data_IF_766759869347
#
_entry.id   IF_766759869347
#
_cell.length_a   1.000
_cell.length_b   1.000
_cell.length_c   1.000
_cell.angle_alpha   90.00
_cell.angle_beta   90.00
_cell.angle_gamma   90.00
#
_symmetry.space_group_name_H-M   'P 1'
#
loop_
_entity.id
_entity.type
_entity.pdbx_description
1 polymer ?
#
# COMPACT_ATOMS: atom_id res chain seq x y z
N UNK A 1 -53.60 6.36 26.15
CA UNK A 1 -52.15 5.33 26.58
C UNK A 1 -51.77 4.36 25.84
N UNK A 2 -51.11 3.58 24.84
CA UNK A 2 -50.88 2.72 24.24
C UNK A 2 -49.38 2.24 23.96
N UNK A 3 -48.73 1.83 24.11
CA UNK A 3 -47.65 1.23 24.20
C UNK A 3 -47.18 1.51 22.33
N UNK A 4 -45.39 1.60 22.88
CA UNK A 4 -44.44 1.09 21.64
C UNK A 4 -43.12 0.77 22.28
N UNK A 5 -42.65 -0.21 22.02
CA UNK A 5 -41.80 -0.88 22.90
C UNK A 5 -40.71 0.01 21.22
N UNK A 6 -39.71 0.24 21.92
CA UNK A 6 -38.22 0.31 20.96
C UNK A 6 -37.09 -1.11 21.09
N UNK A 7 -37.53 -1.82 20.39
CA UNK A 7 -36.01 -2.67 20.06
C UNK A 7 -34.81 -2.07 19.38
N UNK A 8 -33.97 -1.87 20.18
CA UNK A 8 -32.91 -3.37 20.44
C UNK A 8 -31.11 -3.40 19.96
N UNK A 9 -30.44 -2.79 21.33
CA UNK A 9 -29.21 -3.46 21.09
C UNK A 9 -28.30 -2.71 20.52
N UNK A 10 -27.73 -2.66 19.21
CA UNK A 10 -27.05 -1.93 18.06
C UNK A 10 -26.15 -1.19 18.59
N UNK A 11 -27.14 0.80 18.82
CA UNK A 11 -26.65 1.75 18.71
C UNK A 11 -25.83 1.92 20.11
N UNK A 12 -26.01 1.28 21.11
CA UNK A 12 -24.82 1.61 22.73
C UNK A 12 -23.52 1.00 22.14
N UNK A 13 -23.38 0.37 21.15
CA UNK A 13 -22.11 -0.85 20.99
C UNK A 13 -21.37 0.20 19.95
N UNK A 14 -21.76 0.88 19.10
CA UNK A 14 -21.08 1.21 17.99
C UNK A 14 -20.76 2.70 18.48
N UNK A 15 -21.37 3.72 19.51
CA UNK A 15 -20.99 4.71 20.11
C UNK A 15 -19.66 4.36 21.53
N UNK A 16 -19.86 3.37 21.99
CA UNK A 16 -18.61 3.05 22.76
C UNK A 16 -17.45 3.01 22.05
N UNK A 17 -17.51 2.21 20.61
CA UNK A 17 -16.44 1.71 19.99
C UNK A 17 -15.38 3.05 19.22
N UNK A 18 -16.50 3.94 18.81
CA UNK A 18 -15.58 5.37 18.60
C UNK A 18 -15.56 6.14 19.25
N UNK A 19 -15.92 5.90 21.09
CA UNK A 19 -15.58 6.94 21.74
C UNK A 19 -13.57 6.13 22.21
N UNK A 20 -13.54 4.69 22.29
CA UNK A 20 -12.49 4.23 22.66
C UNK A 20 -11.61 4.58 21.86
N UNK A 21 -11.95 4.93 20.41
CA UNK A 21 -10.92 5.02 19.04
C UNK A 21 -10.16 6.97 18.97
N UNK A 22 -11.44 7.92 19.37
CA UNK A 22 -10.85 8.82 20.07
C UNK A 22 -10.22 9.61 20.88
N UNK A 23 -10.31 8.21 22.36
CA UNK A 23 -9.00 8.66 23.26
C UNK A 23 -7.67 7.58 22.78
N UNK A 24 -7.32 7.30 21.72
CA UNK A 24 -6.41 7.09 21.26
C UNK A 24 -4.99 7.83 21.22
N UNK A 25 -3.61 7.59 21.89
CA UNK A 25 -2.59 8.29 21.61
C UNK A 25 -2.26 8.88 20.39
N UNK A 26 -2.65 7.78 19.12
CA UNK A 26 -2.72 8.21 17.89
C UNK A 26 -3.35 9.47 17.72
N UNK A 27 -4.40 9.89 17.51
CA UNK A 27 -5.69 10.69 17.74
C UNK A 27 -4.93 11.90 17.97
N UNK A 28 -4.64 11.96 19.10
CA UNK A 28 -4.15 13.30 20.02
C UNK A 28 -2.54 13.40 19.35
N UNK A 29 -1.90 12.99 19.02
CA UNK A 29 -0.65 12.51 18.56
C UNK A 29 -0.78 13.51 16.83
N UNK A 30 -1.92 12.79 16.07
CA UNK A 30 -2.02 13.10 14.73
C UNK A 30 -2.28 15.01 14.95
N UNK A 31 -3.18 14.91 15.71
CA UNK A 31 -3.88 16.62 15.85
C UNK A 31 -2.74 17.36 16.45
N UNK A 32 -2.26 17.18 17.48
CA UNK A 32 -0.50 18.08 17.53
C UNK A 32 -0.09 17.90 16.60
N UNK A 33 0.62 17.05 16.05
CA UNK A 33 1.29 16.83 14.57
C UNK A 33 0.67 18.00 13.53
N UNK A 34 -0.96 18.13 13.40
CA UNK A 34 -1.25 18.82 12.47
C UNK A 34 -1.42 20.26 12.60
N UNK A 35 -1.43 20.74 14.29
CA UNK A 35 -1.37 21.56 14.98
C UNK A 35 -0.15 22.94 14.67
N UNK A 36 1.35 21.60 14.54
CA UNK A 36 2.46 21.84 14.40
C UNK A 36 2.81 22.86 13.38
N UNK A 37 1.87 21.47 12.06
CA UNK A 37 2.23 21.88 10.92
C UNK A 37 1.68 23.01 9.70
N UNK A 38 0.28 23.37 10.59
CA UNK A 38 -0.27 24.85 10.45
C UNK A 38 0.19 26.08 11.19
N UNK A 39 1.28 25.72 12.21
CA UNK A 39 1.83 26.67 12.43
C UNK A 39 3.14 27.03 11.93
N UNK A 40 3.69 26.23 11.38
CA UNK A 40 4.79 25.96 10.35
C UNK A 40 4.83 26.85 8.71
N UNK A 41 3.67 26.27 8.06
CA UNK A 41 3.61 26.78 6.79
C UNK A 41 3.01 28.12 6.82
N UNK A 42 2.04 28.59 7.93
CA UNK A 42 2.08 29.96 8.19
C UNK A 42 3.44 30.64 8.10
N UNK A 43 4.06 30.09 9.04
CA UNK A 43 5.47 30.90 9.26
C UNK A 43 6.38 30.97 8.18
N UNK A 44 6.07 30.00 7.25
CA UNK A 44 6.77 29.96 5.76
C UNK A 44 6.01 31.17 5.04
N UNK A 45 4.85 31.24 5.12
CA UNK A 45 4.14 32.54 4.21
C UNK A 45 3.45 31.13 3.48
N UNK A 46 3.28 29.77 3.31
CA UNK A 46 3.23 28.69 2.35
C UNK A 46 1.48 28.56 2.51
N UNK A 47 1.02 29.07 3.42
CA UNK A 47 -0.63 29.30 4.06
C UNK A 47 -0.94 30.58 4.17
N UNK A 48 -1.97 31.35 3.55
CA UNK A 48 -2.41 32.78 4.05
C UNK A 48 -4.01 32.79 4.46
N UNK A 49 -4.10 33.10 5.16
CA UNK A 49 -5.55 33.98 6.24
C UNK A 49 -6.53 32.96 6.23
N UNK A 50 -7.44 33.39 6.68
CA UNK A 50 -8.65 32.79 7.37
C UNK A 50 -9.72 31.86 6.57
N UNK A 51 -9.34 32.15 5.16
CA UNK A 51 -9.67 31.83 4.24
C UNK A 51 -9.53 30.00 3.33
N UNK A 52 -10.16 29.46 2.43
CA UNK A 52 -10.64 28.28 2.23
C UNK A 52 -9.21 27.58 1.34
N UNK A 53 -8.39 28.49 1.50
CA UNK A 53 -6.98 27.92 1.16
C UNK A 53 -6.33 27.20 1.78
N UNK A 54 -6.15 26.30 2.19
CA UNK A 54 -4.73 25.91 2.96
C UNK A 54 -5.46 25.19 3.75
N UNK A 55 -6.51 23.76 3.87
CA UNK A 55 -6.58 22.44 4.72
C UNK A 55 -5.26 21.83 4.79
N UNK A 56 -4.92 21.09 6.10
CA UNK A 56 -4.45 20.52 5.93
C UNK A 56 -5.05 18.94 6.59
N UNK A 57 -5.01 18.06 5.99
CA UNK A 57 -5.66 16.85 6.65
C UNK A 57 -4.83 15.74 6.36
N UNK A 58 -4.55 14.72 7.71
CA UNK A 58 -3.94 13.98 7.94
C UNK A 58 -4.66 12.72 8.22
N UNK A 59 -3.98 11.34 7.63
CA UNK A 59 -4.91 10.17 7.90
C UNK A 59 -4.02 9.73 9.45
N UNK A 60 -4.74 8.90 10.29
CA UNK A 60 -4.68 9.02 11.92
C UNK A 60 -3.59 7.83 11.74
N UNK A 61 -3.50 6.91 11.09
CA UNK A 61 -3.47 5.65 11.38
C UNK A 61 -2.49 5.33 10.05
N UNK A 62 -1.26 4.49 10.39
CA UNK A 62 -0.74 3.72 9.00
C UNK A 62 -1.47 2.30 8.21
N UNK A 63 -0.86 1.92 7.59
CA UNK A 63 -1.37 0.85 6.23
C UNK A 63 -1.78 -0.25 6.87
N UNK A 64 -1.26 -0.72 8.70
CA UNK A 64 -1.53 -1.74 9.33
C UNK A 64 -3.56 -1.71 9.77
N UNK A 65 -3.86 -0.82 9.82
CA UNK A 65 -5.40 -0.60 10.12
C UNK A 65 -6.20 -0.54 8.87
N UNK A 66 -7.01 -1.79 8.70
CA UNK A 66 -8.06 -1.65 7.47
C UNK A 66 -8.76 -0.11 7.20
N UNK A 67 -9.24 -0.07 6.14
CA UNK A 67 -9.62 1.71 5.29
C UNK A 67 -10.59 1.85 5.82
N UNK A 68 -12.32 0.73 6.60
CA UNK A 68 -12.60 1.35 7.07
C UNK A 68 -13.01 1.37 8.58
N UNK A 69 -11.78 1.69 9.28
CA UNK A 69 -11.57 1.81 10.57
C UNK A 69 -10.28 2.66 10.88
N UNK A 70 -10.24 3.25 9.78
CA UNK A 70 -9.06 4.78 8.90
C UNK A 70 -9.63 5.64 9.82
N UNK A 71 -9.44 6.59 10.41
CA UNK A 71 -9.16 7.84 10.72
C UNK A 71 -8.36 9.22 10.15
N UNK A 72 -9.29 10.35 9.83
CA UNK A 72 -8.55 11.52 9.12
C UNK A 72 -9.03 12.70 10.28
N UNK A 73 -7.62 13.39 11.08
CA UNK A 73 -7.38 14.38 11.84
C UNK A 73 -7.61 15.49 10.21
N UNK A 74 -8.35 16.66 10.43
CA UNK A 74 -8.64 17.95 9.88
C UNK A 74 -8.51 19.22 10.10
N UNK A 75 -7.72 20.21 10.14
CA UNK A 75 -7.49 21.76 10.49
C UNK A 75 -8.84 22.40 10.44
N UNK A 76 -9.15 22.78 10.93
CA UNK A 76 -11.01 23.81 10.90
C UNK A 76 -10.75 24.58 10.25
N UNK A 77 -11.86 25.22 9.51
CA UNK A 77 -11.97 26.95 8.69
C UNK A 77 -12.22 27.80 9.78
N UNK A 78 -11.59 29.28 9.52
CA UNK A 78 -11.60 30.13 10.27
C UNK A 78 -11.39 30.68 11.73
N UNK A 79 -10.80 29.43 11.63
CA UNK A 79 -9.39 29.53 13.09
C UNK A 79 -7.98 30.21 11.92
N UNK A 80 -7.39 31.23 12.99
CA UNK A 80 -5.86 31.39 12.11
C UNK A 80 -5.03 30.27 12.81
N UNK A 81 -4.48 30.01 11.59
CA UNK A 81 -3.42 28.49 11.44
C UNK A 81 -2.91 28.90 12.53
N UNK A 82 -2.17 29.79 12.52
CA UNK A 82 -1.16 30.00 13.76
C UNK A 82 -0.98 29.61 15.19
N UNK A 83 -2.47 30.03 15.49
CA UNK A 83 -3.47 29.83 16.74
C UNK A 83 -3.84 28.24 16.90
N UNK A 84 -3.89 27.60 15.85
CA UNK A 84 -4.78 26.43 16.03
C UNK A 84 -4.31 25.27 17.02
N UNK A 85 -4.85 25.12 17.92
CA UNK A 85 -4.62 23.68 18.88
C UNK A 85 -5.13 22.70 19.05
N UNK A 86 -4.49 21.16 19.01
CA UNK A 86 -5.06 20.17 19.07
C UNK A 86 -6.95 20.05 18.85
N UNK A 87 -7.25 20.91 19.77
CA UNK A 87 -8.51 20.43 20.00
C UNK A 87 -9.34 21.10 19.06
N UNK A 88 -8.85 22.27 18.08
CA UNK A 88 -9.60 22.16 17.24
C UNK A 88 -9.97 22.11 16.15
N UNK A 89 -9.24 20.81 16.48
CA UNK A 89 -9.18 19.94 14.89
C UNK A 89 -10.61 18.75 14.61
N UNK A 90 -10.68 19.15 13.45
CA UNK A 90 -11.83 17.37 13.17
C UNK A 90 -11.76 16.43 13.08
N UNK A 91 -12.05 15.02 13.72
CA UNK A 91 -11.66 13.87 13.55
C UNK A 91 -13.13 13.27 12.68
N UNK A 92 -12.80 12.65 11.76
CA UNK A 92 -13.56 12.26 10.38
C UNK A 92 -13.31 10.26 10.51
N UNK A 93 -14.46 10.31 10.09
CA UNK A 93 -14.18 8.73 9.74
C UNK A 93 -13.70 8.40 8.44
N UNK A 94 -13.64 7.35 8.15
CA UNK A 94 -13.24 6.67 6.35
C UNK A 94 -14.45 7.68 5.96
N UNK A 95 -15.51 7.38 6.10
CA UNK A 95 -16.27 7.67 5.29
C UNK A 95 -16.90 9.33 5.13
N UNK A 96 -15.95 10.20 5.75
CA UNK A 96 -16.09 11.31 5.71
C UNK A 96 -17.40 12.15 6.57
N UNK A 97 -17.92 11.04 7.49
CA UNK A 97 -18.54 11.95 8.85
C UNK A 97 -18.04 12.54 10.11
N UNK A 98 -18.19 13.26 10.46
CA UNK A 98 -17.43 13.94 11.81
C UNK A 98 -17.98 13.19 13.20
N UNK A 99 -16.70 12.99 13.09
CA UNK A 99 -16.99 12.36 14.86
C UNK A 99 -16.69 12.32 15.82
N UNK A 100 -15.72 13.91 15.55
CA UNK A 100 -15.17 14.79 16.88
C UNK A 100 -15.10 15.92 16.24
N UNK A 101 -15.48 17.28 16.48
CA UNK A 101 -15.78 18.56 16.54
C UNK A 101 -15.15 19.42 17.51
N UNK A 102 -14.39 20.63 17.01
CA UNK A 102 -14.24 21.81 17.92
C UNK A 102 -14.98 22.05 18.98
N UNK A 103 -14.58 22.36 20.26
CA UNK A 103 -15.56 23.11 21.20
C UNK A 103 -16.13 24.64 20.63
N UNK A 104 -17.35 24.94 20.87
CA UNK A 104 -17.80 26.45 20.03
C UNK A 104 -16.79 27.47 21.17
N UNK A 105 -16.23 28.39 20.69
CA UNK A 105 -15.78 29.47 21.23
C UNK A 105 -16.59 30.30 21.14
N UNK A 106 -16.42 31.37 22.92
CA UNK A 106 -17.53 32.35 23.37
C UNK A 106 -16.82 33.39 22.53
N UNK A 107 -18.08 34.06 22.41
CA UNK A 107 -17.97 35.99 21.27
C UNK A 107 -16.55 36.72 21.83
N UNK A 108 -15.79 36.81 20.81
CA UNK A 108 -16.30 37.44 19.33
C UNK A 108 -15.89 36.59 18.63
N UNK A 109 -15.64 35.27 18.94
CA UNK A 109 -15.49 34.28 17.59
C UNK A 109 -16.26 33.06 17.39
N UNK A 110 -16.26 32.80 15.88
CA UNK A 110 -17.34 32.28 14.93
C UNK A 110 -16.63 30.73 15.66
N UNK A 111 -17.83 29.67 15.58
CA UNK A 111 -17.61 28.70 15.33
C UNK A 111 -16.76 27.97 14.46
N UNK A 112 -15.89 26.92 14.60
CA UNK A 112 -15.46 26.27 13.57
C UNK A 112 -16.25 26.07 12.34
N UNK A 113 -15.40 26.31 10.97
CA UNK A 113 -16.65 25.38 10.21
C UNK A 113 -15.49 24.28 9.91
N UNK A 114 -16.33 23.23 9.51
CA UNK A 114 -15.98 21.58 8.75
C UNK A 114 -16.31 22.34 7.64
N UNK A 115 -15.58 22.84 6.34
CA UNK A 115 -16.21 22.48 5.65
C UNK A 115 -16.54 21.44 4.62
N UNK A 116 -17.27 21.78 3.37
CA UNK A 116 -17.97 20.97 2.33
C UNK A 116 -17.13 20.14 1.66
N UNK A 117 -15.84 20.57 1.71
CA UNK A 117 -14.48 20.48 0.46
C UNK A 117 -14.82 18.67 1.76
N UNK A 118 -15.54 18.03 0.83
CA UNK A 118 -15.03 16.46 0.55
C UNK A 118 -13.73 16.60 0.37
N UNK A 119 -13.07 15.21 0.45
CA UNK A 119 -11.41 15.05 0.28
C UNK A 119 -11.71 14.37 -1.47
N UNK A 120 -11.59 15.53 -2.35
CA UNK A 120 -11.87 15.05 -4.04
C UNK A 120 -11.47 13.60 -4.16
N UNK A 121 -10.45 12.90 -2.92
CA UNK A 121 -9.83 11.41 -2.95
C UNK A 121 -11.07 10.45 -2.73
N UNK A 122 -12.27 11.38 -2.03
CA UNK A 122 -12.63 10.06 -0.98
C UNK A 122 -14.19 9.75 -1.52
N UNK A 123 -14.83 10.46 -2.60
CA UNK A 123 -15.85 9.77 -3.58
C UNK A 123 -15.61 9.68 -5.16
N UNK A 124 -16.27 8.18 -5.08
CA UNK A 124 -16.28 7.92 -5.98
C UNK A 124 -17.30 8.59 -6.62
N UNK A 125 -17.67 8.47 -8.40
CA UNK A 125 -19.04 9.19 -8.60
C UNK A 125 -20.19 8.69 -8.60
N UNK A 126 -20.60 9.20 -7.14
CA UNK A 126 -21.96 8.91 -7.14
C UNK A 126 -22.83 10.22 -5.82
N UNK A 127 -22.73 11.31 -6.93
CA UNK A 127 -23.72 12.32 -7.19
C UNK A 127 -23.05 13.75 -7.93
N UNK A 128 -24.01 13.54 -8.80
CA UNK A 128 -23.96 15.22 -9.25
C UNK A 128 -24.44 16.40 -8.42
N UNK A 129 -23.59 17.14 -8.06
CA UNK A 129 -23.85 18.23 -7.28
C UNK A 129 -24.09 19.65 -8.50
N UNK A 130 -25.34 19.90 -8.69
CA UNK A 130 -25.58 21.09 -9.42
C UNK A 130 -25.22 22.77 -8.39
N UNK A 131 -24.03 23.06 -8.89
CA UNK A 131 -23.45 24.56 -8.41
C UNK A 131 -24.14 25.01 -9.42
N UNK A 132 -24.80 25.64 -8.91
CA UNK A 132 -25.03 27.36 -9.24
C UNK A 132 -24.18 28.01 -9.20
N UNK A 133 -23.32 28.88 -10.37
CA UNK A 133 -22.15 29.89 -9.96
C UNK A 133 -22.79 30.77 -11.31
N UNK A 134 -23.26 31.70 -10.13
CA UNK A 134 -23.62 33.39 -11.70
C UNK A 134 -22.31 33.85 -11.78
N UNK A 135 -22.18 34.19 -12.95
CA UNK A 135 -21.07 35.41 -13.73
C UNK A 135 -20.28 34.94 -13.85
N UNK A 136 -20.68 35.05 -15.56
CA UNK A 136 -19.37 35.51 -16.28
C UNK A 136 -17.71 35.94 -16.44
N UNK A 137 -17.22 35.72 -17.21
CA UNK A 137 -16.31 36.18 -18.11
C UNK A 137 -15.62 35.20 -18.95
N UNK A 138 -15.45 34.60 -20.26
CA UNK A 138 -15.22 33.44 -20.90
C UNK A 138 -13.60 34.11 -21.73
N UNK A 139 -12.78 32.72 -21.53
CA UNK A 139 -11.68 32.62 -22.78
C UNK A 139 -11.91 31.27 -23.11
N UNK A 140 -12.05 31.02 -24.20
CA UNK A 140 -11.83 29.39 -24.80
C UNK A 140 -10.95 29.45 -25.17
N UNK A 141 -10.21 28.20 -25.12
CA UNK A 141 -8.63 28.24 -25.78
C UNK A 141 -8.98 26.41 -26.30
N UNK A 142 -9.62 26.19 -27.11
CA UNK A 142 -10.06 24.69 -27.43
C UNK A 142 -8.25 24.67 -28.03
N UNK A 143 -7.34 23.66 -27.64
CA UNK A 143 -6.23 23.30 -28.16
C UNK A 143 -6.87 21.92 -28.96
N UNK A 144 -6.75 21.96 -30.15
CA UNK A 144 -7.34 20.51 -31.01
C UNK A 144 -5.75 20.02 -31.70
N UNK A 145 -4.79 19.14 -31.18
CA UNK A 145 -3.99 18.73 -31.58
C UNK A 145 -4.86 17.43 -32.45
N UNK A 146 -4.32 17.92 -33.81
CA UNK A 146 -4.87 16.71 -35.08
C UNK A 146 -3.83 15.65 -34.91
N UNK A 147 -3.76 14.40 -34.93
CA UNK A 147 -3.19 13.21 -35.36
C UNK A 147 -3.81 12.71 -36.44
N UNK A 148 -2.86 13.18 -37.35
CA UNK A 148 -3.19 11.35 -38.90
C UNK A 148 -3.24 10.32 -38.74
N UNK A 149 -4.05 9.69 -38.96
CA UNK A 149 -3.95 8.12 -39.13
C UNK A 149 -3.21 7.16 -39.17
N UNK A 150 -3.30 6.27 -38.40
CA UNK A 150 -2.93 5.06 -38.27
C UNK A 150 -4.38 4.45 -37.99
N UNK A 151 -4.31 2.66 -38.70
CA UNK A 151 -5.46 1.90 -38.87
C UNK A 151 -6.22 1.53 -37.59
N UNK A 152 -8.06 1.63 -37.70
CA UNK A 152 -8.65 0.95 -36.64
C UNK A 152 -8.49 0.12 -37.10
N UNK A 153 -7.99 -1.00 -35.60
CA UNK A 153 -8.52 -1.67 -34.36
C UNK A 153 -8.53 -0.93 -33.20
N UNK A 154 -9.08 -0.15 -32.57
CA UNK A 154 -9.48 0.28 -31.42
C UNK A 154 -9.01 -0.58 -30.88
N UNK A 155 -8.42 -1.23 -30.09
CA UNK A 155 -7.57 -1.89 -28.96
C UNK A 155 -7.53 -0.73 -28.14
N UNK A 156 -8.45 -0.29 -26.90
CA UNK A 156 -8.53 0.26 -26.02
C UNK A 156 -7.49 0.12 -24.75
N UNK A 157 -5.99 0.61 -25.01
CA UNK A 157 -4.96 -0.08 -24.33
C UNK A 157 -5.71 0.19 -22.75
N UNK A 158 -5.29 -0.78 -21.94
CA UNK A 158 -5.86 -0.55 -20.38
C UNK A 158 -5.34 1.05 -19.86
N UNK A 159 -6.24 1.52 -19.09
CA UNK A 159 -5.60 2.19 -18.00
C UNK A 159 -4.24 2.09 -17.21
N UNK A 160 -4.52 1.08 -16.29
CA UNK A 160 -3.63 0.80 -15.72
C UNK A 160 -3.41 -0.74 -16.12
N UNK A 161 -1.77 -1.20 -15.57
CA UNK A 161 -1.69 -2.55 -16.08
C UNK A 161 -1.10 -2.90 -14.12
N UNK A 162 -1.21 -3.75 -14.14
CA UNK A 162 -0.87 -4.65 -12.65
C UNK A 162 -0.25 -6.14 -12.81
N UNK A 163 1.19 -5.75 -12.82
CA UNK A 163 2.07 -6.83 -13.07
C UNK A 163 2.15 -7.85 -11.70
N UNK A 164 2.66 -9.37 -11.95
CA UNK A 164 2.98 -9.87 -10.85
C UNK A 164 4.31 -10.28 -11.07
N UNK A 165 5.16 -10.61 -10.16
CA UNK A 165 6.79 -10.74 -10.00
C UNK A 165 7.06 -12.12 -10.85
N UNK A 166 7.12 -12.96 -9.97
CA UNK A 166 8.15 -14.66 -10.39
C UNK A 166 7.16 -15.68 -11.44
N UNK A 167 7.21 -15.60 -12.42
CA UNK A 167 7.19 -16.50 -13.78
C UNK A 167 6.38 -15.13 -14.74
N UNK A 168 6.55 -14.26 -14.41
CA UNK A 168 5.49 -13.04 -14.99
C UNK A 168 6.47 -11.76 -15.75
N UNK A 169 7.68 -11.23 -14.80
CA UNK A 169 8.34 -10.77 -15.23
C UNK A 169 9.84 -10.92 -14.60
N UNK A 170 9.80 -11.76 -14.37
CA UNK A 170 11.10 -12.47 -13.22
C UNK A 170 10.90 -14.17 -13.41
N UNK A 171 11.96 -14.52 -13.83
CA UNK A 171 11.99 -16.07 -13.89
C UNK A 171 11.55 -16.40 -12.39
N UNK A 172 10.70 -17.76 -12.16
CA UNK A 172 10.63 -18.07 -10.85
C UNK A 172 11.86 -18.80 -10.03
N UNK A 173 12.59 -19.51 -10.81
CA UNK A 173 14.19 -19.85 -10.47
C UNK A 173 14.75 -18.82 -9.89
N UNK A 174 14.74 -17.23 -10.37
CA UNK A 174 15.28 -15.71 -9.45
C UNK A 174 15.11 -15.98 -7.75
N UNK A 175 13.54 -16.13 -7.88
CA UNK A 175 12.90 -15.99 -6.20
C UNK A 175 13.94 -17.06 -5.82
N UNK A 176 13.45 -18.80 -6.31
CA UNK A 176 13.64 -19.58 -5.49
C UNK A 176 15.19 -20.39 -5.37
N UNK A 177 16.14 -19.74 -6.46
CA UNK A 177 17.41 -20.71 -6.44
C UNK A 177 18.30 -19.17 -6.54
N UNK A 178 17.82 -17.81 -6.51
CA UNK A 178 19.18 -16.89 -5.76
C UNK A 178 18.81 -16.53 -4.65
N UNK A 179 17.58 -15.41 -4.59
CA UNK A 179 16.79 -14.49 -3.47
C UNK A 179 17.01 -15.49 -2.41
N UNK A 180 16.00 -16.50 -1.99
CA UNK A 180 16.08 -17.60 -0.98
C UNK A 180 17.26 -17.95 -0.69
N UNK A 181 18.37 -18.64 -1.21
CA UNK A 181 19.83 -18.90 -1.12
C UNK A 181 20.38 -17.47 -0.39
N UNK A 182 20.22 -16.42 -0.96
CA UNK A 182 21.51 -15.37 -0.29
C UNK A 182 20.59 -15.48 0.73
N UNK A 183 19.45 -14.87 0.93
CA UNK A 183 18.83 -14.92 2.23
C UNK A 183 19.56 -15.56 3.46
N UNK A 184 19.58 -16.82 3.13
CA UNK A 184 19.50 -17.77 4.12
C UNK A 184 21.48 -18.03 4.41
N UNK A 185 22.05 -17.86 2.89
CA UNK A 185 23.75 -18.21 3.49
C UNK A 185 23.61 -16.76 4.07
N UNK A 186 23.61 -15.49 4.11
CA UNK A 186 24.13 -14.55 4.48
C UNK A 186 23.42 -13.96 5.98
N UNK A 187 22.40 -14.79 6.32
CA UNK A 187 21.89 -13.82 7.63
C UNK A 187 22.77 -14.09 8.80
N UNK A 188 23.57 -15.63 8.79
CA UNK A 188 24.55 -15.04 10.13
C UNK A 188 25.65 -13.42 9.64
N UNK A 189 26.15 -13.45 8.62
CA UNK A 189 26.95 -12.48 8.44
C UNK A 189 26.37 -11.07 8.65
N UNK A 190 25.22 -10.69 7.86
CA UNK A 190 24.36 -9.85 8.45
C UNK A 190 23.81 -9.80 10.10
N UNK A 191 23.36 -10.67 10.83
CA UNK A 191 23.31 -10.51 12.41
C UNK A 191 24.56 -9.72 12.98
N UNK A 192 25.54 -10.52 12.74
CA UNK A 192 26.77 -10.04 13.37
C UNK A 192 27.40 -8.68 12.74
N UNK A 193 26.82 -8.17 11.58
CA UNK A 193 27.81 -7.07 11.48
C UNK A 193 26.36 -6.19 11.67
N UNK A 194 25.17 -6.09 11.49
CA UNK A 194 24.14 -5.04 11.79
C UNK A 194 23.56 -5.27 13.59
N UNK A 195 24.01 -6.01 14.75
CA UNK A 195 23.31 -6.56 15.69
C UNK A 195 23.22 -5.59 16.36
N UNK A 196 24.12 -4.34 16.46
CA UNK A 196 23.86 -3.44 17.70
C UNK A 196 22.79 -2.05 17.09
N UNK A 197 22.55 -2.52 15.70
CA UNK A 197 21.70 -1.15 15.09
C UNK A 197 20.53 -1.70 15.39
N UNK A 198 19.53 -0.45 15.37
CA UNK A 198 18.10 -0.51 15.66
C UNK A 198 17.19 -1.09 15.14
N UNK A 199 17.51 -1.32 13.99
CA UNK A 199 16.41 -1.74 12.74
C UNK A 199 16.90 -3.21 12.75
N UNK A 200 18.43 -3.90 13.23
CA UNK A 200 18.45 -5.62 13.35
C UNK A 200 17.65 -5.69 14.59
N UNK A 201 17.73 -4.85 15.57
CA UNK A 201 17.25 -4.92 17.22
C UNK A 201 15.66 -4.98 16.72
N UNK A 202 14.71 -4.27 15.89
CA UNK A 202 13.78 -4.77 15.47
C UNK A 202 13.31 -5.86 15.01
N UNK A 203 13.99 -6.35 14.22
CA UNK A 203 13.88 -7.63 13.27
C UNK A 203 14.07 -9.13 14.35
N UNK A 204 15.56 -8.66 14.98
CA UNK A 204 15.36 -9.80 16.48
C UNK A 204 13.99 -9.82 17.41
N UNK A 205 13.52 -8.80 17.87
CA UNK A 205 12.53 -8.86 18.61
C UNK A 205 10.74 -9.19 17.44
N UNK A 206 10.59 -9.04 16.43
CA UNK A 206 10.02 -9.42 15.48
C UNK A 206 9.68 -11.31 15.63
N UNK A 207 10.91 -11.40 14.99
CA UNK A 207 11.60 -13.31 15.24
C UNK A 207 11.75 -13.62 16.67
N UNK A 208 12.09 -13.25 17.90
CA UNK A 208 12.10 -13.75 19.35
C UNK A 208 10.39 -13.64 19.27
N UNK A 209 9.86 -13.00 19.08
CA UNK A 209 8.12 -13.01 19.06
C UNK A 209 7.85 -14.54 18.15
N UNK A 210 8.07 -14.23 17.30
CA UNK A 210 7.72 -15.54 16.33
C UNK A 210 7.62 -16.87 16.55
N UNK A 211 9.01 -17.02 17.21
CA UNK A 211 9.80 -18.11 17.23
C UNK A 211 9.27 -18.40 18.91
N UNK A 212 8.84 -17.86 19.67
CA UNK A 212 8.34 -17.79 21.03
C UNK A 212 6.81 -18.94 20.69
N UNK A 213 6.14 -17.77 19.74
CA UNK A 213 4.31 -18.68 19.27
C UNK A 213 4.73 -19.85 18.32
N UNK A 214 5.57 -20.38 17.76
CA UNK A 214 6.30 -21.38 17.08
C UNK A 214 6.73 -22.69 18.09
N UNK A 215 7.37 -22.41 19.55
CA UNK A 215 7.67 -23.02 20.07
C UNK A 215 6.55 -23.71 20.87
N UNK A 216 5.57 -22.40 21.60
CA UNK A 216 3.98 -22.98 21.96
C UNK A 216 3.33 -23.65 20.62
N UNK A 217 3.31 -23.87 19.56
CA UNK A 217 2.59 -24.37 18.64
C UNK A 217 3.42 -25.98 18.29
N UNK A 218 4.48 -25.92 18.66
CA UNK A 218 5.19 -27.09 18.48
C UNK A 218 5.41 -27.10 16.82
N UNK A 219 5.99 -26.04 16.19
CA UNK A 219 6.42 -26.01 14.87
C UNK A 219 7.66 -26.99 14.65
N UNK A 220 7.53 -27.49 13.74
CA UNK A 220 9.10 -28.27 13.72
C UNK A 220 10.10 -27.54 13.23
N UNK A 221 11.56 -27.66 13.78
CA UNK A 221 12.18 -26.70 13.23
C UNK A 221 12.45 -25.18 14.17
N UNK A 222 11.68 -25.09 15.18
CA UNK A 222 11.96 -23.72 15.94
C UNK A 222 12.94 -24.47 17.38
N UNK A 223 13.73 -23.45 17.23
CA UNK A 223 14.42 -23.60 18.82
C UNK A 223 14.91 -22.20 19.25
N UNK A 224 14.25 -22.30 21.07
CA UNK A 224 14.31 -20.94 21.50
C UNK A 224 15.69 -20.46 21.28
N UNK A 225 15.04 -19.15 21.60
CA UNK A 225 15.85 -18.43 21.28
C UNK A 225 16.58 -17.18 22.80
N UNK A 226 17.96 -17.67 23.34
CA UNK A 226 18.47 -17.10 24.48
C UNK A 226 17.92 -15.97 24.70
N UNK A 227 17.97 -15.10 26.34
CA UNK A 227 18.02 -13.91 26.41
C UNK A 227 19.26 -13.38 25.99
N UNK A 228 19.22 -11.64 26.18
CA UNK A 228 19.71 -10.75 25.38
C UNK A 228 22.02 -11.22 26.38
N UNK A 229 21.36 -11.03 27.48
CA UNK A 229 22.62 -11.70 28.75
C UNK A 229 23.46 -12.68 28.45
N UNK A 230 23.26 -13.82 28.06
CA UNK A 230 23.21 -15.22 27.57
C UNK A 230 24.57 -14.95 26.47
N UNK A 231 24.97 -13.46 25.29
CA UNK A 231 25.89 -13.21 24.82
C UNK A 231 25.30 -13.27 23.29
N UNK A 232 26.16 -12.37 22.80
CA UNK A 232 25.21 -11.79 21.01
C UNK A 232 25.94 -13.24 20.21
N UNK A 233 26.78 -14.06 20.33
CA UNK A 233 26.55 -14.67 19.52
C UNK A 233 26.01 -16.35 19.58
N UNK A 234 25.59 -16.68 20.93
CA UNK A 234 24.27 -17.57 21.22
C UNK A 234 22.87 -16.95 20.61
N UNK A 235 22.69 -15.73 21.01
CA UNK A 235 21.74 -15.18 20.45
C UNK A 235 21.61 -15.43 18.73
N UNK A 236 22.48 -15.20 17.93
CA UNK A 236 22.77 -14.73 16.44
C UNK A 236 22.05 -16.59 16.14
N UNK A 237 23.39 -17.12 16.83
CA UNK A 237 23.30 -18.99 16.55
C UNK A 237 21.83 -19.21 16.65
N UNK A 238 21.38 -18.97 17.34
CA UNK A 238 19.51 -19.52 17.48
C UNK A 238 18.61 -18.94 16.66
N UNK A 239 19.33 -17.88 16.34
CA UNK A 239 18.09 -16.60 15.51
C UNK A 239 18.51 -17.37 14.03
N UNK A 240 19.70 -17.81 13.51
CA UNK A 240 19.95 -18.67 11.81
C UNK A 240 19.06 -19.75 11.72
N UNK A 241 19.84 -20.16 13.41
CA UNK A 241 19.01 -21.71 12.85
C UNK A 241 17.33 -21.82 13.39
N UNK A 242 16.80 -20.82 13.20
CA UNK A 242 15.32 -20.37 13.00
C UNK A 242 15.16 -19.95 12.18
N UNK A 243 15.96 -18.67 11.35
CA UNK A 243 15.63 -18.18 9.39
C UNK A 243 15.81 -19.42 8.84
N UNK A 244 16.76 -20.21 9.40
CA UNK A 244 17.29 -21.52 7.84
C UNK A 244 15.71 -22.29 7.98
N UNK A 245 15.19 -22.94 9.57
CA UNK A 245 14.09 -24.14 9.32
C UNK A 245 13.34 -23.09 8.53
N UNK A 246 12.97 -21.67 8.58
CA UNK A 246 11.62 -20.83 8.81
C UNK A 246 11.65 -20.94 6.69
N UNK A 247 12.73 -20.90 6.43
CA UNK A 247 12.70 -20.80 4.73
C UNK A 247 12.83 -22.08 4.09
N UNK A 248 13.93 -22.80 5.03
CA UNK A 248 13.56 -24.50 4.39
C UNK A 248 12.09 -24.77 3.96
N UNK A 249 11.26 -24.82 5.13
CA UNK A 249 9.75 -24.64 5.55
C UNK A 249 8.69 -23.97 4.67
N UNK A 250 9.25 -22.63 3.55
CA UNK A 250 8.64 -22.00 2.90
C UNK A 250 7.46 -21.25 3.79
N UNK A 251 8.23 -20.61 4.94
CA UNK A 251 6.82 -20.47 5.70
C UNK A 251 6.62 -18.72 5.94
N UNK A 252 5.81 -18.27 5.16
CA UNK A 252 5.48 -16.77 4.50
C UNK A 252 4.91 -16.37 6.06
N UNK A 253 5.87 -15.71 6.75
CA UNK A 253 5.93 -15.06 8.21
C UNK A 253 6.18 -13.46 8.24
N UNK A 254 5.83 -12.53 8.51
CA UNK A 254 6.06 -11.28 8.59
C UNK A 254 7.25 -10.84 9.08
N UNK A 255 7.80 -11.80 10.40
CA UNK A 255 9.11 -11.30 10.87
C UNK A 255 10.37 -11.90 10.10
N UNK A 256 10.09 -13.18 8.96
CA UNK A 256 11.36 -13.27 8.62
C UNK A 256 11.12 -12.65 6.81
N UNK A 257 9.73 -11.90 6.21
CA UNK A 257 10.61 -11.27 5.58
C UNK A 257 10.97 -10.17 5.20
N UNK A 258 10.58 -9.56 6.86
CA UNK A 258 11.45 -7.62 6.90
C UNK A 258 12.75 -8.21 6.70
N UNK A 259 13.37 -9.19 7.85
CA UNK A 259 14.66 -9.53 8.07
C UNK A 259 15.40 -9.75 6.41
N UNK A 260 14.62 -10.86 5.24
CA UNK A 260 14.91 -11.38 4.28
C UNK A 260 14.99 -9.45 3.55
N UNK A 261 14.39 -9.27 3.69
CA UNK A 261 14.08 -7.33 2.80
C UNK A 261 15.19 -6.45 2.96
N UNK A 262 16.06 -6.56 4.61
CA UNK A 262 16.93 -6.21 5.04
C UNK A 262 18.51 -7.32 4.64
N UNK A 263 18.54 -7.84 4.48
CA UNK A 263 19.60 -8.67 3.91
C UNK A 263 19.75 -8.66 2.30
N UNK A 264 18.53 -8.67 1.98
CA UNK A 264 18.95 -8.30 0.38
C UNK A 264 19.09 -7.27 0.09
N UNK A 265 18.67 -5.98 0.71
CA UNK A 265 18.88 -4.34 0.50
C UNK A 265 20.53 -4.74 0.68
N UNK A 266 21.29 -5.23 1.71
CA UNK A 266 22.81 -5.23 1.68
C UNK A 266 23.29 -5.97 0.36
N UNK A 267 22.86 -6.91 -0.35
CA UNK A 267 23.14 -7.95 -1.44
C UNK A 267 23.02 -6.60 -2.63
N UNK A 268 21.85 -6.19 -2.77
CA UNK A 268 21.61 -4.93 -4.07
C UNK A 268 22.83 -4.21 -3.62
N UNK A 269 22.98 -3.58 -2.69
CA UNK A 269 23.96 -2.38 -2.58
C UNK A 269 25.25 -2.50 -2.56
N UNK A 270 25.77 -3.72 -1.87
CA UNK A 270 27.12 -4.33 -2.35
C UNK A 270 27.55 -4.91 -3.99
N UNK A 271 26.28 -4.79 -4.91
CA UNK A 271 26.52 -5.75 -5.77
C UNK A 271 26.55 -7.08 -5.66
N UNK A 272 26.23 -8.08 -4.84
CA UNK A 272 25.98 -9.31 -4.53
C UNK A 272 24.84 -9.96 -5.40
N UNK A 273 23.94 -8.98 -5.16
CA UNK A 273 22.65 -8.75 -6.21
C UNK A 273 22.49 -8.55 -7.27
N UNK A 274 21.80 -8.65 -8.42
CA UNK A 274 20.97 -7.90 -9.39
C UNK A 274 19.62 -8.35 -9.64
N UNK A 275 19.09 -7.91 -9.63
CA UNK A 275 17.85 -8.19 -10.32
C UNK A 275 17.33 -8.63 -11.83
N UNK A 276 16.57 -9.77 -11.88
CA UNK A 276 16.46 -9.90 -13.22
C UNK A 276 14.92 -10.04 -13.58
N UNK A 277 15.02 -9.92 -15.15
CA UNK A 277 14.02 -9.80 -15.80
C UNK A 277 13.93 -10.05 -16.68
N UNK A 278 12.62 -10.68 -17.67
CA UNK A 278 12.61 -10.92 -18.99
C UNK A 278 13.16 -9.91 -20.04
N UNK A 279 13.61 -10.13 -21.32
CA UNK A 279 14.07 -9.63 -22.12
C UNK A 279 13.40 -8.10 -22.55
N UNK A 280 11.70 -8.73 -22.78
CA UNK A 280 10.63 -7.94 -22.98
C UNK A 280 10.36 -7.16 -22.38
N UNK A 281 10.71 -7.06 -21.16
CA UNK A 281 9.80 -6.84 -19.89
C UNK A 281 10.71 -4.53 -19.68
N UNK A 282 12.01 -4.96 -19.78
CA UNK A 282 12.19 -3.47 -20.06
C UNK A 282 11.52 -2.30 -21.24
N UNK A 283 11.57 -2.96 -22.97
CA UNK A 283 10.46 -2.38 -23.55
C UNK A 283 9.60 -1.96 -23.60
N UNK A 284 8.81 -3.10 -22.60
CA UNK A 284 7.16 -2.82 -22.81
C UNK A 284 6.62 -1.94 -21.30
N UNK A 285 7.58 -1.80 -20.40
CA UNK A 285 7.33 -1.26 -19.65
C UNK A 285 7.66 0.49 -19.98
N UNK A 286 8.57 0.19 -20.75
CA UNK A 286 9.35 2.13 -21.51
C UNK A 286 7.74 2.38 -22.77
N UNK A 287 7.48 1.43 -23.43
CA UNK A 287 6.09 1.90 -24.32
C UNK A 287 5.42 2.28 -23.57
N UNK A 288 4.74 1.15 -22.08
CA UNK A 288 3.46 1.57 -21.67
C UNK A 288 3.31 3.14 -21.05
N UNK A 289 4.35 3.38 -20.12
CA UNK A 289 5.06 4.35 -19.79
C UNK A 289 4.86 5.27 -20.64
N UNK A 290 5.47 5.92 -22.12
CA UNK A 290 5.75 6.87 -23.27
C UNK A 290 3.72 6.88 -23.29
N UNK A 291 2.74 5.63 -23.73
CA UNK A 291 1.45 5.64 -23.69
C UNK A 291 0.60 6.31 -22.53
N UNK A 292 1.43 6.57 -21.65
CA UNK A 292 0.54 7.18 -20.01
C UNK A 292 0.11 6.01 -19.54
N UNK A 293 0.01 4.91 -19.69
CA UNK A 293 -0.25 3.83 -18.88
C UNK A 293 0.27 3.39 -17.73
N UNK A 294 -0.68 3.30 -16.72
CA UNK A 294 -0.24 3.53 -15.23
C UNK A 294 0.31 1.83 -14.76
N UNK A 295 1.73 1.31 -14.59
CA UNK A 295 2.03 0.28 -13.99
C UNK A 295 2.32 0.09 -12.80
N UNK A 296 2.01 -1.12 -12.24
CA UNK A 296 1.82 -1.51 -10.60
C UNK A 296 2.41 -2.91 -10.76
N UNK A 297 3.04 -2.83 -9.55
CA UNK A 297 3.73 -4.74 -9.21
C UNK A 297 2.76 -4.96 -8.12
N UNK A 298 2.20 -6.40 -8.39
CA UNK A 298 1.37 -6.65 -6.97
C UNK A 298 2.28 -8.38 -7.06
N UNK A 299 2.89 -8.73 -5.73
CA UNK A 299 3.82 -9.74 -5.47
C UNK A 299 3.34 -9.80 -3.48
N UNK A 300 3.67 -10.99 -3.50
CA UNK A 300 3.54 -11.48 -2.28
C UNK A 300 4.96 -11.29 -1.37
N UNK A 301 6.10 -10.71 -2.40
CA UNK A 301 7.51 -10.33 -1.58
C UNK A 301 6.97 -8.41 -0.97
N UNK A 302 7.59 -8.30 0.22
CA UNK A 302 7.30 -6.81 0.59
C UNK A 302 7.54 -5.87 -0.71
N UNK A 303 7.03 -5.05 -0.63
CA UNK A 303 7.03 -3.33 -1.34
C UNK A 303 8.97 -3.57 -1.32
N UNK A 304 9.73 -3.44 -0.05
CA UNK A 304 11.01 -3.01 -0.11
C UNK A 304 11.78 -4.25 -0.94
N UNK A 305 11.19 -5.18 -1.11
CA UNK A 305 11.98 -6.45 -1.67
C UNK A 305 11.46 -6.03 -3.48
N UNK A 306 10.48 -5.98 -3.36
CA UNK A 306 9.93 -5.32 -5.30
C UNK A 306 10.72 -4.08 -5.35
N UNK A 307 10.97 -3.39 -4.69
CA UNK A 307 11.79 -1.96 -4.88
C UNK A 307 13.25 -2.31 -5.27
N UNK A 308 13.78 -3.04 -4.54
CA UNK A 308 14.99 -3.89 -4.62
C UNK A 308 15.33 -4.44 -6.41
N UNK A 309 14.21 -5.53 -6.29
CA UNK A 309 14.37 -6.36 -7.82
C UNK A 309 14.39 -5.13 -8.92
N UNK A 310 13.20 -3.94 -8.97
CA UNK A 310 13.38 -3.70 -10.21
C UNK A 310 14.37 -2.16 -9.80
N UNK A 311 15.21 -1.98 -8.72
CA UNK A 311 15.60 -0.99 -8.60
C UNK A 311 17.42 -1.03 -9.53
N UNK A 312 18.20 -2.23 -9.10
CA UNK A 312 19.10 -2.25 -10.04
C UNK A 312 18.54 -3.71 -10.23
N UNK A 313 18.10 -3.98 -11.66
CA UNK A 313 18.53 -4.87 -12.66
C UNK A 313 19.76 -5.08 -14.12
N UNK A 314 19.97 -5.80 -14.78
CA UNK A 314 20.49 -6.16 -15.44
C UNK A 314 20.22 -5.40 -16.65
N UNK A 315 19.36 -4.22 -16.56
CA UNK A 315 18.27 -3.15 -17.66
C UNK A 315 18.47 -2.03 -17.12
N UNK A 316 19.13 -1.77 -15.74
CA UNK A 316 19.41 -0.28 -14.79
C UNK A 316 18.07 -0.57 -13.88
N UNK A 317 17.76 0.78 -13.57
CA UNK A 317 16.72 1.16 -12.69
C UNK A 317 15.33 1.34 -13.56
N UNK A 318 14.77 -0.10 -13.15
CA UNK A 318 12.71 -0.18 -13.98
C UNK A 318 12.35 0.88 -13.72
N UNK A 319 12.22 0.93 -12.06
CA UNK A 319 11.24 1.60 -11.07
C UNK A 319 10.79 3.06 -11.54
N UNK A 320 11.79 3.93 -12.54
CA UNK A 320 10.86 5.28 -13.34
C UNK A 320 10.10 4.86 -14.35
N UNK A 321 9.47 3.67 -14.49
CA UNK A 321 8.53 3.27 -15.42
C UNK A 321 7.02 2.63 -14.50
N UNK A 322 7.24 2.39 -13.18
CA UNK A 322 6.31 1.81 -12.24
C UNK A 322 5.56 3.14 -11.59
N UNK A 323 4.43 2.94 -11.31
CA UNK A 323 3.67 3.95 -10.58
C UNK A 323 3.41 3.65 -8.75
N UNK A 324 3.71 2.31 -8.81
CA UNK A 324 3.61 1.77 -7.54
C UNK A 324 3.52 0.17 -7.16
N UNK A 325 3.56 -0.12 -5.60
CA UNK A 325 3.87 -1.57 -5.15
C UNK A 325 2.85 -2.04 -4.32
N UNK A 326 2.17 -2.90 -4.53
CA UNK A 326 1.15 -4.02 -3.99
C UNK A 326 1.89 -4.95 -3.16
N UNK A 327 1.67 -5.04 -1.84
CA UNK A 327 2.15 -6.76 -1.14
C UNK A 327 0.69 -7.21 -0.71
N UNK A 328 0.92 -8.27 0.20
CA UNK A 328 0.28 -8.33 0.79
C UNK A 328 -0.68 -7.88 1.84
N UNK A 329 -0.12 -6.82 2.43
CA UNK A 329 -1.16 -5.71 3.56
C UNK A 329 -2.10 -5.62 2.91
N UNK A 330 -2.27 -5.44 1.61
CA UNK A 330 -3.74 -5.35 0.64
C UNK A 330 -4.44 -6.65 0.71
N UNK A 331 -3.99 -7.94 1.05
CA UNK A 331 -4.49 -8.93 1.46
C UNK A 331 -4.21 -10.17 0.15
N UNK A 332 -4.49 -11.42 0.42
CA UNK A 332 -4.07 -12.39 -0.51
C UNK A 332 -4.12 -12.61 -2.12
N UNK A 333 -3.02 -12.49 -2.58
CA UNK A 333 -3.22 -12.54 -4.00
C UNK A 333 -4.95 -13.70 -4.59
N UNK A 334 -4.82 -14.87 -4.02
CA UNK A 334 -6.21 -15.38 -4.43
C UNK A 334 -7.48 -15.05 -3.74
N UNK A 335 -7.69 -13.72 -3.30
CA UNK A 335 -8.76 -13.59 -2.69
C UNK A 335 -9.33 -12.34 -3.44
N UNK A 336 -10.57 -12.58 -3.92
CA UNK A 336 -11.13 -11.24 -4.46
C UNK A 336 -11.02 -10.29 -3.91
N UNK A 337 -11.29 -10.27 -2.65
CA UNK A 337 -11.28 -8.97 -1.97
C UNK A 337 -9.77 -7.63 -2.54
N UNK A 338 -8.68 -8.06 -2.61
CA UNK A 338 -7.65 -7.94 -2.96
C UNK A 338 -7.68 -7.29 -3.92
N UNK A 339 -8.77 -7.30 -5.27
CA UNK A 339 -8.41 -7.41 -6.50
C UNK A 339 -9.23 -5.93 -6.42
N UNK A 340 -10.67 -6.04 -5.67
CA UNK A 340 -11.27 -4.72 -5.12
C UNK A 340 -10.72 -3.32 -4.49
N UNK A 341 -9.68 -4.21 -3.44
CA UNK A 341 -9.48 -3.04 -2.75
C UNK A 341 -8.29 -2.11 -3.80
N UNK A 342 -7.55 -2.86 -4.56
CA UNK A 342 -6.98 -2.63 -5.47
C UNK A 342 -7.50 -1.38 -6.53
N UNK A 343 -8.31 -1.87 -6.83
CA UNK A 343 -9.71 -0.87 -7.99
C UNK A 343 -9.42 0.07 -6.88
N UNK A 344 -10.36 0.25 -5.89
CA UNK A 344 -10.63 1.02 -5.09
C UNK A 344 -9.35 2.39 -5.01
N UNK A 345 -8.19 1.95 -4.65
CA UNK A 345 -6.57 2.36 -4.46
C UNK A 345 -6.43 3.05 -5.75
N UNK A 346 -6.56 2.47 -6.56
CA UNK A 346 -6.27 2.96 -8.11
C UNK A 346 -6.90 4.48 -8.58
N UNK A 347 -8.38 4.03 -8.16
CA UNK A 347 -9.40 5.02 -8.41
C UNK A 347 -9.78 5.46 -9.82
N UNK A 348 -10.07 3.92 -10.27
CA UNK A 348 -10.48 3.38 -11.55
C UNK A 348 -12.09 3.03 -11.82
N UNK A 349 -12.61 3.67 -13.24
CA UNK A 349 -14.25 4.07 -13.00
C UNK A 349 -14.77 2.70 -12.55
N UNK A 350 -14.24 1.57 -13.38
CA UNK A 350 -14.34 0.35 -13.97
C UNK A 350 -13.01 -0.87 -13.33
N UNK A 351 -13.33 -2.02 -12.86
CA UNK A 351 -12.25 -3.13 -12.53
C UNK A 351 -12.02 -3.11 -13.84
N UNK A 352 -12.15 -3.33 -15.14
CA UNK A 352 -11.62 -3.75 -16.44
C UNK A 352 -10.78 -2.47 -16.67
N UNK A 353 -10.68 -1.25 -16.66
CA UNK A 353 -9.61 -0.61 -17.10
C UNK A 353 -8.25 -1.29 -16.07
N UNK A 354 -8.41 -1.75 -15.52
CA UNK A 354 -6.55 -2.84 -14.82
C UNK A 354 -6.65 -3.58 -15.87
N UNK A 355 -5.74 -4.04 -16.73
CA UNK A 355 -5.69 -5.20 -16.88
C UNK A 355 -4.15 -5.84 -15.83
N UNK A 356 -4.65 -7.03 -15.29
CA UNK A 356 -3.83 -8.07 -14.76
C UNK A 356 -2.83 -9.13 -15.23
N UNK A 357 -1.63 -8.73 -15.06
CA UNK A 357 -0.47 -10.36 -15.51
C UNK A 357 -0.11 -10.90 -14.49
N UNK A 358 -0.49 -12.15 -14.47
CA UNK A 358 0.11 -13.16 -13.82
C UNK A 358 -0.29 -14.51 -14.16
N UNK A 359 0.95 -15.76 -13.53
CA UNK A 359 1.09 -16.86 -14.28
C UNK A 359 0.23 -17.87 -13.19
N UNK A 360 0.21 -17.60 -12.20
CA UNK A 360 -0.85 -17.99 -11.16
C UNK A 360 -2.19 -18.50 -11.67
N UNK A 361 -2.76 -19.40 -12.14
CA UNK A 361 -4.16 -19.38 -12.65
C UNK A 361 -5.23 -19.15 -11.59
N UNK A 362 -5.21 -19.16 -10.04
CA UNK A 362 -5.99 -18.85 -9.22
C UNK A 362 -6.12 -17.53 -8.30
N UNK A 363 -5.14 -17.07 -9.07
CA UNK A 363 -4.94 -14.78 -9.26
C UNK A 363 -5.84 -14.71 -10.00
N UNK A 364 -5.32 -15.19 -11.82
CA UNK A 364 -6.30 -15.26 -12.47
C UNK A 364 -7.53 -14.87 -12.45
N UNK A 365 -8.24 -16.02 -12.03
CA UNK A 365 -9.53 -16.71 -11.46
C UNK A 365 -9.95 -15.23 -10.19
N UNK A 366 -9.20 -14.95 -9.64
CA UNK A 366 -9.29 -14.01 -8.34
C UNK A 366 -9.52 -12.67 -8.63
N UNK A 367 -8.95 -12.39 -9.73
CA UNK A 367 -8.99 -10.67 -10.16
C UNK A 367 -10.14 -10.53 -11.59
N UNK A 368 -10.49 -12.25 -12.14
CA UNK A 368 -11.47 -12.06 -13.30
C UNK A 368 -12.83 -11.62 -11.97
N UNK A 369 -12.88 -12.29 -11.43
CA UNK A 369 -13.90 -12.85 -10.78
C UNK A 369 -14.33 -11.25 -9.63
N UNK A 370 -13.19 -10.63 -9.21
CA UNK A 370 -13.25 -8.70 -9.44
C UNK A 370 -13.53 -7.60 -10.14
N UNK A 371 -13.76 -8.51 -11.39
CA UNK A 371 -14.10 -7.56 -12.59
C UNK A 371 -12.61 -7.39 -13.42
N UNK A 372 -11.35 -7.25 -12.90
CA UNK A 372 -10.28 -7.03 -14.03
C UNK A 372 -10.56 -7.77 -15.10
N UNK A 373 -9.62 -7.16 -16.25
CA UNK A 373 -8.77 -7.91 -17.38
C UNK A 373 -7.89 -8.49 -16.85
N UNK A 374 -7.53 -9.76 -17.72
CA UNK A 374 -6.56 -10.62 -16.79
C UNK A 374 -6.02 -11.48 -18.37
N UNK A 375 -4.66 -11.26 -18.31
CA UNK A 375 -4.06 -12.36 -19.40
C UNK A 375 -3.25 -13.18 -17.89
N UNK A 376 -2.95 -14.63 -18.60
CA UNK A 376 -1.64 -15.01 -17.81
C UNK A 376 -0.90 -15.32 -18.58
N UNK A 377 0.29 -14.68 -17.98
CA UNK A 377 1.89 -15.11 -18.38
C UNK A 377 2.43 -16.44 -18.47
N UNK A 378 2.97 -16.57 -19.54
CA UNK A 378 3.46 -18.19 -20.21
C UNK A 378 5.14 -17.63 -20.37
N UNK A 379 6.04 -18.08 -19.09
CA UNK A 379 7.42 -18.26 -19.37
C UNK A 379 7.88 -19.53 -18.69
N UNK A 380 9.37 -19.76 -19.30
CA UNK A 380 9.84 -20.88 -18.48
C UNK A 380 9.94 -21.25 -17.31
N UNK A 381 9.63 -22.60 -16.87
CA UNK A 381 9.59 -22.84 -15.64
C UNK A 381 8.29 -22.71 -15.30
N UNK A 382 7.32 -22.34 -15.37
CA UNK A 382 5.50 -21.52 -14.81
C UNK A 382 5.15 -23.30 -14.78
N UNK A 383 4.85 -23.45 -14.22
CA UNK A 383 3.60 -24.54 -14.15
C UNK A 383 2.44 -25.21 -15.01
N UNK A 384 1.77 -26.31 -15.05
CA UNK A 384 0.81 -26.46 -16.35
C UNK A 384 -0.15 -25.77 -15.83
N UNK A 385 -0.90 -24.92 -16.80
CA UNK A 385 -2.42 -24.52 -16.72
C UNK A 385 -3.30 -25.99 -17.17
N UNK A 386 -4.68 -25.54 -16.33
CA UNK A 386 -5.72 -26.04 -16.61
C UNK A 386 -5.89 -26.30 -18.08
N UNK A 387 -6.93 -27.34 -18.49
CA UNK A 387 -6.62 -27.24 -19.57
C UNK A 387 -8.52 -26.57 -20.34
N UNK A 388 -8.67 -25.77 -21.05
CA UNK A 388 -9.66 -24.36 -21.35
C UNK A 388 -9.76 -23.68 -20.66
N UNK A 389 -9.00 -23.21 -19.69
CA UNK A 389 -8.94 -22.48 -18.46
C UNK A 389 -9.66 -20.96 -19.19
N UNK A 390 -9.58 -20.50 -20.18
CA UNK A 390 -10.45 -19.63 -20.74
C UNK A 390 -10.43 -17.90 -20.62
N UNK A 391 -8.78 -17.72 -20.18
CA UNK A 391 -7.60 -16.70 -19.91
C UNK A 391 -7.29 -16.75 -21.44
N UNK A 392 -6.56 -15.28 -21.99
CA UNK A 392 -5.73 -14.89 -23.19
C UNK A 392 -4.58 -15.46 -22.11
N UNK A 393 -3.84 -15.87 -22.79
CA UNK A 393 -2.28 -16.16 -22.86
C UNK A 393 -1.75 -15.05 -23.43
N UNK A 394 0.06 -14.80 -22.86
CA UNK A 394 0.43 -14.26 -23.78
C UNK A 394 2.48 -14.82 -23.25
N UNK A 395 2.90 -14.71 -24.02
CA UNK A 395 4.45 -15.39 -23.86
C UNK A 395 5.10 -14.25 -24.05
N UNK A 396 4.84 -13.05 -24.12
CA UNK A 396 5.68 -11.73 -24.19
C UNK A 396 4.76 -10.43 -23.71
N UNK A 397 5.24 -9.65 -23.12
CA UNK A 397 4.55 -8.27 -23.07
C UNK A 397 4.55 -7.48 -24.39
N UNK A 398 5.37 -8.22 -25.65
CA UNK A 398 5.21 -7.14 -26.39
C UNK A 398 3.76 -7.76 -27.29
N UNK A 399 3.12 -8.66 -26.70
CA UNK A 399 1.68 -8.68 -27.08
C UNK A 399 0.75 -8.13 -26.56
N UNK A 400 1.15 -7.46 -25.66
CA UNK A 400 0.23 -5.88 -24.84
C UNK A 400 0.53 -5.16 -25.54
#
# INVERSE_FOLDING_TARGET
MAIASAVGVNGVKLATTFQAYLERTAVNDTNALLSELCRQFQGLRWVSGTGASGFIAIKVHGYSIPKRQQLMAMAASGVQKERMVPEDMYVLSHGGSILSSSPPKPYPHNSPNCFDCTPLSMKGPTQRIKGNSRNNAGIDVSVKARAQGLDNRNEVLPRCVVLDIEGTTTPISFVTDVLFPYARDNVAKHLILAYDTAEAQDDIKLLRSQVEDDLKNGVDGAVPIPADNAGKEEVIAALVANVEAMIKADRKITALKQLQGHIWRTGFSSNELEGVVFDDVPESLARWHALGVKVYIYSSGSRLAQRLIFGKTNYGDLRKYLSGFFDTAVGNKREISSYVEISEYLGVDKPSEILFITDVYQEAVAAKAAGLEVAISIRPGNGPLPDKHGFQTINSFSEI
#
